data_IF_346164114338
#
_entry.id   IF_346164114338
#
_cell.length_a   1.000
_cell.length_b   1.000
_cell.length_c   1.000
_cell.angle_alpha   90.00
_cell.angle_beta   90.00
_cell.angle_gamma   90.00
#
_symmetry.space_group_name_H-M   'P 1'
#
loop_
_entity.id
_entity.type
_entity.pdbx_description
1 polymer ?
#
# COMPACT_ATOMS: atom_id res chain seq x y z
N UNK A 1 1.65 7.50 -9.17
CA UNK A 1 0.71 6.82 -9.93
C UNK A 1 0.44 5.51 -9.69
N UNK A 2 -0.71 5.24 -9.36
CA UNK A 2 -1.05 3.68 -9.02
C UNK A 2 -1.88 3.09 -10.32
N UNK A 3 -2.25 1.96 -10.29
CA UNK A 3 -3.15 1.31 -11.15
C UNK A 3 -4.42 1.09 -9.62
N UNK A 4 -5.46 1.43 -10.41
CA UNK A 4 -6.93 1.77 -9.22
C UNK A 4 -8.02 0.43 -10.20
N UNK A 5 -8.29 -0.65 -9.46
CA UNK A 5 -9.15 -1.27 -10.53
C UNK A 5 -10.85 -0.38 -10.49
N UNK A 6 -11.01 -1.22 -10.90
CA UNK A 6 -12.52 -0.78 -11.62
C UNK A 6 -13.42 -1.46 -11.88
N UNK A 7 -14.33 -1.70 -10.74
CA UNK A 7 -15.16 -3.24 -10.35
C UNK A 7 -16.60 -2.75 -10.37
N UNK A 8 -17.72 -3.46 -10.28
CA UNK A 8 -18.83 -3.95 -10.40
C UNK A 8 -19.21 -4.89 -8.91
N UNK A 9 -19.67 -4.22 -7.88
CA UNK A 9 -19.65 -4.61 -6.41
C UNK A 9 -21.00 -4.47 -5.95
N UNK A 10 -21.63 -5.29 -5.46
CA UNK A 10 -23.03 -5.03 -4.71
C UNK A 10 -22.23 -4.71 -3.50
N UNK A 11 -23.07 -3.55 -3.20
CA UNK A 11 -22.95 -2.60 -1.66
C UNK A 11 -24.16 -1.98 -1.13
N UNK A 12 -24.92 -2.42 -0.01
CA UNK A 12 -25.96 -2.64 0.69
C UNK A 12 -27.07 -2.88 -0.45
N UNK A 13 -27.07 -3.40 -1.08
CA UNK A 13 -27.95 -4.74 -2.06
C UNK A 13 -28.23 -4.05 -3.29
N UNK A 14 -27.53 -2.99 -3.68
CA UNK A 14 -27.14 -2.27 -4.79
C UNK A 14 -26.17 -2.22 -4.99
N UNK A 15 -25.71 -2.78 -6.56
CA UNK A 15 -24.70 -2.69 -8.03
C UNK A 15 -24.27 -1.56 -7.83
N UNK A 16 -22.98 -1.34 -7.48
CA UNK A 16 -22.64 0.30 -8.28
C UNK A 16 -21.26 -0.06 -8.49
N UNK A 17 -20.83 0.69 -9.68
CA UNK A 17 -19.59 0.81 -10.22
C UNK A 17 -18.68 1.77 -9.50
N UNK A 18 -17.38 0.75 -9.16
CA UNK A 18 -16.84 1.10 -7.65
C UNK A 18 -15.41 1.54 -8.30
N UNK A 19 -14.38 2.17 -7.56
CA UNK A 19 -13.20 2.33 -7.58
C UNK A 19 -12.45 2.09 -6.58
N UNK A 20 -11.59 1.22 -6.69
CA UNK A 20 -10.81 1.10 -5.20
C UNK A 20 -9.16 1.95 -5.43
N UNK A 21 -8.75 2.21 -4.61
CA UNK A 21 -7.56 3.57 -4.81
C UNK A 21 -7.09 3.21 -3.63
N UNK A 22 -5.53 3.60 -3.48
CA UNK A 22 -4.72 3.81 -2.18
C UNK A 22 -3.55 4.21 -2.50
N UNK A 23 -2.96 5.48 -1.53
CA UNK A 23 -1.93 6.16 -1.86
C UNK A 23 -0.93 6.12 -0.77
N UNK A 24 0.28 7.43 -0.89
CA UNK A 24 1.23 7.40 0.07
C UNK A 24 0.75 7.41 1.16
N UNK A 25 -0.41 8.12 1.50
CA UNK A 25 -1.34 8.08 2.80
C UNK A 25 -1.20 7.09 3.30
N UNK A 26 -1.24 5.68 2.75
CA UNK A 26 -1.52 4.85 3.73
C UNK A 26 -3.20 4.50 3.92
N UNK A 27 -3.89 4.89 3.31
CA UNK A 27 -5.41 4.71 3.22
C UNK A 27 -5.82 4.46 2.01
N UNK A 28 -6.85 2.83 2.20
CA UNK A 28 -7.24 2.34 1.01
C UNK A 28 -8.70 3.16 1.36
N UNK A 29 -9.19 3.50 0.08
CA UNK A 29 -10.38 3.84 -0.28
C UNK A 29 -11.14 3.29 -1.87
N UNK A 30 -12.42 3.10 -1.09
CA UNK A 30 -13.75 2.29 -1.91
C UNK A 30 -14.74 3.76 -2.62
N UNK A 31 -14.46 3.94 -3.54
CA UNK A 31 -15.37 5.20 -4.28
C UNK A 31 -16.39 4.79 -5.22
N UNK A 32 -17.63 5.27 -4.84
CA UNK A 32 -18.34 5.16 -6.32
C UNK A 32 -18.38 6.02 -7.48
N UNK A 33 -17.86 5.04 -8.58
CA UNK A 33 -17.59 5.53 -9.82
C UNK A 33 -18.27 6.70 -10.35
N UNK A 34 -19.48 6.83 -10.23
CA UNK A 34 -20.51 7.72 -10.58
C UNK A 34 -20.62 8.89 -9.99
N UNK A 35 -20.82 9.04 -8.81
CA UNK A 35 -21.12 9.91 -7.44
C UNK A 35 -19.29 10.76 -7.12
N UNK A 36 -18.49 10.01 -7.05
CA UNK A 36 -17.38 10.47 -6.65
C UNK A 36 -17.64 10.48 -4.92
N UNK A 37 -18.70 9.59 -4.35
CA UNK A 37 -18.25 9.58 -2.79
C UNK A 37 -17.81 8.33 -2.60
N UNK A 38 -16.71 8.62 -1.81
CA UNK A 38 -16.12 7.66 -0.40
C UNK A 38 -17.18 7.14 0.20
N UNK A 39 -16.82 5.34 0.07
CA UNK A 39 -18.04 4.99 0.69
C UNK A 39 -17.75 4.37 2.10
N UNK A 40 -16.07 4.07 2.17
CA UNK A 40 -15.10 4.11 3.18
C UNK A 40 -13.94 3.97 2.62
N UNK A 41 -12.95 4.41 3.98
CA UNK A 41 -11.57 4.51 4.23
C UNK A 41 -11.00 3.62 4.98
N UNK A 42 -9.80 2.79 4.86
CA UNK A 42 -9.39 1.41 5.78
C UNK A 42 -7.90 1.83 5.75
N UNK A 43 -7.39 2.52 7.25
CA UNK A 43 -5.91 2.27 6.83
C UNK A 43 -4.94 1.22 6.71
N UNK A 44 -3.90 0.86 5.87
CA UNK A 44 -3.19 -0.14 5.25
C UNK A 44 -1.90 -0.40 5.85
N UNK A 45 -1.44 0.91 6.18
CA UNK A 45 -0.48 0.79 7.62
C UNK A 45 -0.59 2.00 8.24
N UNK A 46 0.61 2.05 9.77
CA UNK A 46 0.51 3.25 10.38
C UNK A 46 0.20 4.30 10.15
N UNK A 47 -1.02 5.28 10.82
CA UNK A 47 -1.07 6.45 10.30
C UNK A 47 -0.78 7.33 11.96
N UNK A 48 -0.04 7.94 12.09
CA UNK A 48 0.41 8.72 12.78
C UNK A 48 0.80 9.97 13.11
N UNK A 49 0.16 11.04 13.28
CA UNK A 49 0.29 12.70 13.34
C UNK A 49 0.20 12.96 12.06
N UNK A 50 -0.31 12.30 10.76
CA UNK A 50 -0.61 12.45 9.45
C UNK A 50 -0.97 13.82 9.24
N UNK A 51 -1.84 14.81 10.05
CA UNK A 51 -2.84 16.21 10.28
C UNK A 51 -1.50 17.08 10.53
N UNK A 52 -0.88 16.79 10.91
CA UNK A 52 0.13 18.24 12.10
C UNK A 52 1.05 18.57 10.97
N UNK A 53 1.08 19.74 11.28
CA UNK A 53 2.31 20.40 10.39
C UNK A 53 3.70 20.11 10.67
N UNK A 54 4.16 20.01 9.09
CA UNK A 54 6.06 19.98 9.63
C UNK A 54 6.32 21.41 10.02
N UNK A 55 7.16 21.33 10.84
CA UNK A 55 7.80 22.65 11.87
C UNK A 55 9.29 23.10 12.15
N UNK A 56 10.11 23.67 12.41
CA UNK A 56 11.12 23.76 12.10
C UNK A 56 11.76 23.08 13.31
N UNK A 57 10.74 22.73 14.55
CA UNK A 57 11.49 21.79 15.84
C UNK A 57 11.03 20.06 15.10
N UNK A 58 10.46 20.30 14.10
CA UNK A 58 10.42 18.13 13.28
C UNK A 58 8.71 18.08 14.12
N UNK A 59 8.57 17.31 13.01
CA UNK A 59 7.24 16.37 13.47
C UNK A 59 8.11 14.54 13.71
N UNK A 60 7.11 14.10 14.03
CA UNK A 60 7.23 12.73 14.26
C UNK A 60 6.03 11.95 13.49
N UNK A 61 6.17 11.80 11.98
CA UNK A 61 5.23 10.94 11.50
C UNK A 61 5.39 9.92 10.87
N UNK A 62 3.57 9.24 10.65
CA UNK A 62 3.71 7.74 9.86
C UNK A 62 2.46 8.08 9.11
N UNK A 63 2.30 7.45 7.44
CA UNK A 63 3.81 7.15 6.88
C UNK A 63 4.59 7.83 6.59
N UNK A 64 6.05 7.62 7.02
CA UNK A 64 7.31 7.71 5.91
C UNK A 64 7.24 8.62 5.08
N UNK A 65 8.29 9.40 4.18
CA UNK A 65 8.50 10.02 3.30
C UNK A 65 8.20 8.73 1.56
N UNK A 66 8.36 8.16 1.79
CA UNK A 66 8.19 6.83 0.87
C UNK A 66 6.52 6.73 0.75
N UNK A 67 5.95 6.69 1.90
CA UNK A 67 4.68 6.62 2.31
C UNK A 67 4.65 5.03 2.27
N UNK A 68 2.73 4.96 2.68
CA UNK A 68 2.46 3.58 2.70
C UNK A 68 2.28 2.82 1.58
N UNK A 69 1.80 3.40 0.44
CA UNK A 69 1.56 2.48 -0.68
C UNK A 69 2.44 3.64 -1.54
N UNK A 70 3.15 2.56 -2.53
CA UNK A 70 3.81 3.12 -3.85
C UNK A 70 3.21 2.91 -5.13
N UNK A 71 4.32 2.36 -6.07
CA UNK A 71 3.32 1.76 -7.80
C UNK A 71 2.43 0.78 -7.53
N UNK A 72 2.48 -0.18 -6.80
CA UNK A 72 1.49 -1.40 -6.83
C UNK A 72 0.29 -0.98 -5.98
N UNK A 73 -0.81 -0.59 -6.88
CA UNK A 73 -2.41 -0.74 -6.37
C UNK A 73 -2.88 -2.06 -5.76
N UNK A 74 -3.99 -2.32 -5.35
CA UNK A 74 -4.54 -2.94 -5.32
C UNK A 74 -5.11 -3.90 -5.62
N UNK A 75 -4.94 -5.44 -5.85
CA UNK A 75 -5.90 -6.61 -6.75
C UNK A 75 -6.82 -7.07 -5.88
N UNK A 76 -7.66 -6.93 -6.78
CA UNK A 76 -9.43 -7.78 -6.41
C UNK A 76 -9.03 -9.03 -6.72
N UNK A 77 -9.44 -9.97 -5.69
CA UNK A 77 -9.87 -11.21 -5.70
C UNK A 77 -11.69 -11.46 -5.49
N UNK A 78 -12.41 -11.75 -6.75
CA UNK A 78 -13.40 -12.10 -7.23
C UNK A 78 -14.44 -13.09 -6.32
N UNK A 79 -13.43 -14.31 -5.83
CA UNK A 79 -13.93 -15.51 -5.13
C UNK A 79 -13.90 -15.18 -3.84
N UNK A 80 -13.56 -14.46 -3.28
CA UNK A 80 -13.27 -14.11 -1.66
C UNK A 80 -14.11 -12.30 -1.61
N UNK A 81 -14.44 -12.00 -2.51
CA UNK A 81 -14.53 -10.25 -2.98
C UNK A 81 -13.58 -9.59 -1.88
N UNK A 82 -12.58 -9.48 -2.25
CA UNK A 82 -10.85 -9.26 -1.13
C UNK A 82 -10.87 -8.04 -1.83
N UNK A 83 -10.25 -6.94 -2.05
CA UNK A 83 -8.93 -6.02 -1.67
C UNK A 83 -8.06 -6.31 -1.43
N UNK A 84 -6.95 -6.84 -2.27
CA UNK A 84 -5.58 -6.89 -1.39
C UNK A 84 -4.28 -5.87 -1.60
N UNK A 85 -3.78 -5.41 -0.97
CA UNK A 85 -2.88 -4.50 -0.99
C UNK A 85 -1.60 -4.53 -0.36
N UNK A 86 -0.26 -4.60 -0.82
CA UNK A 86 1.14 -4.18 -0.27
C UNK A 86 0.89 -2.89 0.39
N UNK A 87 1.96 -2.71 1.02
CA UNK A 87 2.13 -1.64 1.82
C UNK A 87 3.17 -1.59 2.40
N UNK A 88 4.10 -0.34 2.81
CA UNK A 88 5.16 -0.02 3.60
C UNK A 88 4.75 0.57 4.72
N UNK A 89 5.53 0.05 6.43
CA UNK A 89 4.83 0.36 7.48
C UNK A 89 6.54 0.84 7.98
N UNK A 90 6.38 2.13 8.10
CA UNK A 90 7.37 2.93 8.92
C UNK A 90 6.99 4.13 9.11
N UNK A 91 8.07 5.24 10.18
CA UNK A 91 7.62 6.43 10.36
C UNK A 91 8.91 7.48 10.51
N UNK A 92 8.68 8.16 10.21
CA UNK A 92 9.84 9.61 9.73
C UNK A 92 9.41 10.86 10.74
N UNK A 93 11.17 11.46 10.63
CA UNK A 93 11.14 12.46 11.61
C UNK A 93 11.00 13.80 9.54
N UNK A 94 10.01 14.31 10.57
CA UNK A 94 10.54 16.24 9.08
C UNK A 94 10.54 17.09 9.69
N UNK A 95 11.45 17.48 9.23
CA UNK A 95 11.80 19.12 9.49
C UNK A 95 11.75 19.98 9.05
N UNK A 96 11.38 21.03 8.68
CA UNK A 96 11.15 22.55 7.70
C UNK A 96 12.29 23.18 7.82
N UNK A 97 12.96 23.72 6.52
CA UNK A 97 14.31 24.63 6.35
C UNK A 97 13.45 25.71 7.49
N UNK A 98 14.82 26.35 7.92
CA UNK A 98 14.44 27.99 8.27
C UNK A 98 14.47 28.82 6.83
N UNK A 99 13.80 29.92 7.16
CA UNK A 99 13.57 30.62 6.27
C UNK A 99 14.79 31.36 5.58
N UNK A 100 15.79 31.47 6.56
CA UNK A 100 17.42 31.71 6.37
C UNK A 100 17.75 31.14 5.64
N UNK A 101 17.69 29.67 5.32
CA UNK A 101 18.73 28.63 4.78
C UNK A 101 17.97 27.59 3.88
N UNK A 102 16.84 29.12 3.03
CA UNK A 102 16.28 28.23 1.67
C UNK A 102 16.89 28.97 1.11
N UNK A 103 18.30 27.96 0.15
CA UNK A 103 18.61 28.16 -1.11
C UNK A 103 18.08 27.07 -2.25
N UNK A 104 17.52 28.40 -3.30
CA UNK A 104 17.55 27.37 -4.42
C UNK A 104 18.38 27.20 -5.36
N UNK A 105 18.56 26.48 -5.78
CA UNK A 105 19.59 26.25 -6.54
C UNK A 105 19.14 25.52 -7.90
N UNK A 106 18.94 26.15 -8.97
CA UNK A 106 18.38 25.74 -10.15
C UNK A 106 19.02 24.52 -10.41
N UNK A 107 18.58 23.47 -11.06
CA UNK A 107 18.44 22.13 -11.31
C UNK A 107 19.00 21.41 -10.38
N UNK A 108 18.99 21.44 -8.74
CA UNK A 108 18.95 20.86 -7.88
C UNK A 108 17.66 20.61 -6.86
N UNK A 109 17.73 19.35 -6.80
CA UNK A 109 16.24 19.08 -5.57
C UNK A 109 16.38 19.78 -4.52
N UNK A 110 15.14 20.19 -4.24
CA UNK A 110 14.60 21.15 -3.25
C UNK A 110 13.73 20.42 -2.20
N UNK A 111 14.03 19.98 -1.24
CA UNK A 111 12.68 19.44 -0.42
C UNK A 111 12.15 20.14 0.55
N UNK A 112 12.64 21.64 0.71
CA UNK A 112 11.81 22.35 1.95
C UNK A 112 12.01 22.13 3.31
N UNK A 113 13.18 21.51 3.34
CA UNK A 113 13.77 20.99 4.67
C UNK A 113 14.30 19.31 4.95
N UNK A 114 14.27 18.67 6.19
CA UNK A 114 15.33 17.62 5.94
C UNK A 114 14.51 16.43 6.44
N UNK A 115 14.08 15.03 6.15
CA UNK A 115 13.80 13.73 6.39
C UNK A 115 14.90 12.60 6.85
N UNK A 116 14.25 12.43 8.28
CA UNK A 116 15.36 11.41 8.39
C UNK A 116 14.34 10.08 9.44
N UNK A 117 15.06 8.94 8.86
CA UNK A 117 14.30 7.70 9.35
C UNK A 117 14.87 6.56 9.63
N UNK A 118 14.37 5.84 10.23
CA UNK A 118 15.33 4.45 10.79
C UNK A 118 14.89 3.15 10.02
N UNK A 119 16.26 2.86 8.55
CA UNK A 119 15.98 1.87 7.82
C UNK A 119 15.86 0.86 8.25
N UNK A 120 16.21 0.30 9.34
CA UNK A 120 16.43 -0.86 9.99
C UNK A 120 14.71 -0.86 10.80
N UNK A 121 14.18 -0.16 11.15
CA UNK A 121 12.31 -0.50 11.71
C UNK A 121 11.62 -0.34 9.94
N UNK A 122 11.75 0.05 9.35
CA UNK A 122 10.76 -0.65 8.31
C UNK A 122 10.49 -1.60 8.11
N UNK A 123 9.04 -2.06 8.20
CA UNK A 123 8.39 -3.44 7.36
C UNK A 123 7.68 -3.31 6.61
N UNK A 124 6.36 -4.13 6.18
CA UNK A 124 4.89 -4.08 5.75
C UNK A 124 4.27 -4.61 5.87
N UNK A 125 3.24 -4.69 5.22
CA UNK A 125 1.62 -5.02 5.44
C UNK A 125 1.65 -5.76 3.71
N UNK A 126 0.90 -7.19 4.13
CA UNK A 126 -0.12 -7.20 2.73
C UNK A 126 -1.23 -7.49 3.57
N UNK A 127 -2.46 -6.32 3.51
CA UNK A 127 -3.76 -6.31 3.74
C UNK A 127 -4.51 -6.87 3.02
N UNK A 128 -5.58 -7.59 3.25
CA UNK A 128 -6.86 -8.20 2.61
C UNK A 128 -7.95 -7.61 3.15
N UNK A 129 -8.85 -6.56 1.94
CA UNK A 129 -9.84 -5.73 2.76
C UNK A 129 -10.98 -6.12 1.89
N UNK A 130 -12.37 -6.84 2.63
CA UNK A 130 -13.34 -7.05 2.31
C UNK A 130 -13.87 -5.72 1.35
N UNK A 131 -14.31 -6.28 0.05
CA UNK A 131 -14.57 -5.03 -0.95
C UNK A 131 -15.73 -4.60 -0.65
N UNK A 132 -16.99 -4.81 0.29
CA UNK A 132 -18.57 -4.44 0.40
C UNK A 132 -18.03 -3.45 1.48
N UNK A 133 -17.64 -4.04 2.63
CA UNK A 133 -17.63 -3.22 3.60
C UNK A 133 -16.67 -2.10 4.46
N UNK A 134 -15.35 -2.53 3.03
CA UNK A 134 -14.01 -1.96 3.69
C UNK A 134 -13.27 -2.29 4.80
N UNK A 135 -13.77 -3.57 5.76
CA UNK A 135 -13.27 -3.92 6.96
C UNK A 135 -12.12 -4.85 6.58
N UNK A 136 -11.48 -5.05 7.13
CA UNK A 136 -9.52 -5.81 7.29
C UNK A 136 -9.87 -7.57 8.00
N UNK A 137 -9.96 -8.32 6.69
CA UNK A 137 -10.24 -9.52 6.91
C UNK A 137 -9.11 -10.29 7.32
N UNK A 138 -8.21 -10.18 6.96
CA UNK A 138 -6.53 -10.64 7.22
C UNK A 138 -5.22 -9.59 7.17
N UNK A 139 -4.01 -9.61 7.75
CA UNK A 139 -3.30 -9.25 7.49
C UNK A 139 -2.30 -9.69 7.77
N UNK A 140 -0.98 -9.88 7.00
CA UNK A 140 0.27 -10.76 6.77
C UNK A 140 1.71 -9.56 7.01
N UNK A 141 1.99 -9.64 7.96
CA UNK A 141 3.25 -8.80 8.74
C UNK A 141 4.10 -9.53 7.65
N UNK A 142 4.82 -8.53 7.26
CA UNK A 142 6.53 -8.57 6.44
C UNK A 142 7.43 -8.37 7.20
N UNK A 143 8.97 -8.59 7.61
CA UNK A 143 9.73 -7.84 8.12
C UNK A 143 10.40 -6.97 7.02
N UNK A 144 9.97 -6.73 5.96
CA UNK A 144 10.44 -5.47 4.66
C UNK A 144 9.71 -4.94 3.95
N UNK A 145 9.83 -3.79 3.68
CA UNK A 145 8.64 -3.16 2.89
C UNK A 145 8.26 -4.26 1.94
N UNK A 146 6.70 -4.03 1.74
CA UNK A 146 6.30 -4.83 0.74
C UNK A 146 5.92 -3.47 -0.44
N UNK A 147 6.68 -3.92 -1.77
CA UNK A 147 6.04 -2.77 -3.10
C UNK A 147 6.39 -3.51 -4.23
N UNK A 148 6.09 -4.76 -4.10
CA UNK A 148 5.92 -5.80 -5.36
C UNK A 148 4.46 -5.74 -5.92
N UNK A 149 3.84 -5.96 -6.96
CA UNK A 149 2.66 -6.07 -6.99
C UNK A 149 2.19 -7.34 -6.70
N UNK A 150 0.52 -7.43 -6.37
CA UNK A 150 0.08 -8.54 -5.89
C UNK A 150 -0.97 -9.53 -6.70
N UNK A 151 -0.69 -10.16 -7.61
CA UNK A 151 -1.51 -11.13 -8.48
C UNK A 151 -2.60 -12.11 -7.58
N UNK A 152 -3.86 -12.12 -7.72
CA UNK A 152 -4.68 -13.43 -7.82
C UNK A 152 -5.11 -14.11 -8.59
N UNK A 153 -5.08 -15.30 -8.36
CA UNK A 153 -5.38 -16.54 -8.60
C UNK A 153 -7.44 -17.24 -8.78
N UNK A 154 -7.48 -17.16 -9.96
CA UNK A 154 -8.72 -17.60 -9.48
C UNK A 154 -8.91 -19.06 -8.83
N UNK A 155 -7.65 -20.07 -8.38
CA UNK A 155 -7.84 -21.02 -7.55
C UNK A 155 -6.93 -20.90 -6.34
N UNK A 156 -7.48 -19.26 -5.45
CA UNK A 156 -7.83 -18.81 -4.29
C UNK A 156 -6.36 -18.34 -3.82
N UNK A 157 -5.08 -18.64 -4.94
CA UNK A 157 -3.90 -17.77 -4.85
C UNK A 157 -3.66 -16.59 -4.94
N UNK A 158 -3.36 -15.60 -3.88
CA UNK A 158 -2.30 -15.03 -3.63
C UNK A 158 -0.98 -14.29 -3.78
N UNK A 159 -0.43 -13.89 -4.83
CA UNK A 159 0.87 -14.06 -5.31
C UNK A 159 1.49 -12.39 -4.63
N UNK A 160 2.48 -12.31 -4.11
CA UNK A 160 3.13 -11.11 -3.75
C UNK A 160 5.00 -11.37 -3.21
N UNK A 161 5.18 -10.64 -3.22
CA UNK A 161 7.00 -10.63 -2.70
C UNK A 161 7.23 -9.66 -1.77
N UNK A 162 8.19 -9.70 -1.16
CA UNK A 162 8.93 -9.20 0.10
C UNK A 162 10.62 -8.45 -0.95
N UNK A 163 10.78 -7.16 -0.11
CA UNK A 163 12.34 -6.80 -0.34
C UNK A 163 13.43 -7.63 0.49
N UNK A 164 13.24 -8.48 1.00
CA UNK A 164 13.91 -9.91 1.81
C UNK A 164 14.21 -10.70 0.74
N UNK A 165 13.88 -10.58 -0.51
CA UNK A 165 13.77 -11.72 -1.62
C UNK A 165 12.57 -12.55 -1.91
N UNK A 166 11.69 -13.03 -0.58
CA UNK A 166 10.97 -14.28 -1.08
C UNK A 166 9.66 -13.44 -2.27
N UNK A 167 9.39 -14.32 -2.90
CA UNK A 167 7.98 -14.37 -3.66
C UNK A 167 7.04 -15.88 -2.63
N UNK A 168 6.20 -14.69 -2.14
CA UNK A 168 5.12 -15.39 -1.22
C UNK A 168 3.75 -15.99 -2.07
N UNK A 169 3.00 -17.07 -2.00
CA UNK A 169 2.01 -17.84 -2.02
C UNK A 169 1.41 -17.99 -0.76
N UNK A 170 -0.30 -17.11 -0.87
CA UNK A 170 -0.70 -17.00 0.06
C UNK A 170 -2.34 -17.19 -0.05
N UNK A 171 -2.79 -17.61 0.77
CA UNK A 171 -4.18 -18.28 1.01
C UNK A 171 -5.22 -17.05 0.72
N UNK A 172 -5.64 -16.79 -0.29
CA UNK A 172 -6.43 -15.70 -0.36
C UNK A 172 -7.86 -15.32 1.05
N UNK A 173 -7.86 -16.57 1.63
CA UNK A 173 -9.20 -16.77 2.38
C UNK A 173 -8.77 -16.37 3.64
N UNK A 174 -7.65 -16.91 3.88
CA UNK A 174 -7.06 -16.73 5.31
C UNK A 174 -5.81 -15.67 5.81
N UNK A 175 -4.71 -15.65 4.23
CA UNK A 175 -3.46 -14.84 4.65
C UNK A 175 -2.48 -15.94 5.31
N UNK A 176 -2.73 -16.79 5.43
CA UNK A 176 -1.53 -17.97 5.38
C UNK A 176 -0.81 -18.38 4.28
N UNK A 177 0.75 -17.98 4.42
CA UNK A 177 1.57 -18.46 4.37
C UNK A 177 1.79 -19.62 3.44
N UNK A 178 1.00 -20.17 2.25
CA UNK A 178 1.22 -21.65 1.73
C UNK A 178 2.60 -22.07 1.47
N UNK A 179 3.37 -20.86 0.89
CA UNK A 179 4.81 -21.11 0.23
C UNK A 179 5.58 -20.07 0.18
N UNK A 180 6.75 -20.00 0.20
CA UNK A 180 7.75 -18.84 0.24
C UNK A 180 8.98 -19.31 -0.83
N UNK A 181 9.77 -18.63 -1.59
CA UNK A 181 10.55 -18.78 -2.17
C UNK A 181 11.36 -17.87 -2.49
N UNK A 182 12.20 -18.25 -2.18
CA UNK A 182 13.65 -17.03 -2.38
C UNK A 182 14.38 -17.16 -3.46
N UNK A 183 14.10 -15.83 -4.31
CA UNK A 183 14.41 -15.38 -5.50
C UNK A 183 15.56 -14.88 -6.06
N UNK A 184 16.74 -14.68 -5.13
CA UNK A 184 18.22 -14.29 -5.22
C UNK A 184 17.79 -13.22 -4.65
N UNK A 185 17.01 -11.61 -5.05
CA UNK A 185 17.62 -10.55 -5.08
C UNK A 185 15.62 -9.90 -4.55
N UNK A 186 15.77 -8.46 -3.99
CA UNK A 186 14.45 -8.05 -3.32
C UNK A 186 13.13 -8.11 -4.56
N UNK A 187 12.17 -8.26 -4.85
CA UNK A 187 10.82 -8.53 -5.48
C UNK A 187 9.89 -7.18 -4.87
N UNK A 188 10.44 -6.48 -5.99
CA UNK A 188 9.82 -5.19 -6.27
C UNK A 188 8.85 -4.68 -7.46
N UNK A 189 8.51 -5.68 -8.46
CA UNK A 189 7.99 -5.11 -9.44
C UNK A 189 6.52 -5.81 -9.61
N UNK A 190 6.35 -5.75 -10.87
CA UNK A 190 4.74 -6.35 -10.58
C UNK A 190 4.65 -8.33 -10.95
N UNK A 191 3.62 -8.98 -10.88
CA UNK A 191 3.89 -9.98 -11.05
C UNK A 191 2.87 -10.60 -11.83
N UNK A 192 3.47 -11.96 -12.85
CA UNK A 192 2.35 -12.25 -13.72
C UNK A 192 2.11 -13.96 -13.68
N UNK A 193 0.95 -14.02 -14.08
CA UNK A 193 0.65 -15.58 -14.05
C UNK A 193 0.83 -16.12 -16.25
N UNK A 194 1.21 -17.21 -16.64
CA UNK A 194 1.28 -16.87 -17.51
C UNK A 194 0.69 -18.40 -18.07
N UNK A 195 0.42 -19.35 -18.99
CA UNK A 195 0.44 -20.65 -19.58
C UNK A 195 1.11 -20.70 -20.72
N UNK A 196 2.03 -22.10 -20.28
CA UNK A 196 2.74 -22.08 -21.45
C UNK A 196 2.28 -23.91 -22.45
N UNK A 197 1.59 -23.54 -23.68
CA UNK A 197 0.90 -24.45 -24.26
C UNK A 197 2.39 -26.10 -25.09
#
# INVERSE_FOLDING_TARGET
TQVSPVLKVGIDNVFRDFVATVGKDGILRGLDKRTHEILYETPVTTILNAEVPVTQEGVFACPGVYGGVLWSGPAYHPGEKLLITPSIDYCAQFTAARDDDVDYIPGQMYMGGTVSSDKEAQTGWLTAIDVESGDVKWRYHSPAPMVAGVTTTAGGLVISGELTGNLLLVDASSGDVLHSVYTGAPVGGGIVTYEVE
#
